data_IF_327720653959
#
_entry.id   IF_327720653959
#
_cell.length_a   1.000
_cell.length_b   1.000
_cell.length_c   1.000
_cell.angle_alpha   90.00
_cell.angle_beta   90.00
_cell.angle_gamma   90.00
#
_symmetry.space_group_name_H-M   'P 1'
#
loop_
_entity.id
_entity.type
_entity.pdbx_description
1 polymer ?
#
# COMPACT_ATOMS: atom_id res chain seq x y z
N UNK A 1 -11.09 -18.48 -7.51
CA UNK A 1 -10.96 -17.77 -6.50
C UNK A 1 -10.89 -17.08 -6.37
N UNK A 2 -11.63 -16.34 -5.49
CA UNK A 2 -11.26 -14.99 -4.79
C UNK A 2 -9.65 -14.91 -4.25
N UNK A 3 -9.44 -13.96 -4.67
CA UNK A 3 -7.27 -13.76 -4.41
C UNK A 3 -7.74 -13.57 -2.49
N UNK A 4 -6.98 -14.35 -1.87
CA UNK A 4 -6.77 -14.72 -0.41
C UNK A 4 -6.20 -13.41 -0.07
N UNK A 5 -7.21 -12.77 1.08
CA UNK A 5 -6.69 -11.57 2.15
C UNK A 5 -5.39 -11.83 2.43
N UNK A 6 -5.14 -10.26 2.57
CA UNK A 6 -3.17 -10.35 3.18
C UNK A 6 -3.59 -10.92 4.32
N UNK A 7 -2.08 -10.61 5.07
CA UNK A 7 -2.72 -10.98 6.66
C UNK A 7 -2.92 -9.97 7.69
N UNK A 8 -2.39 -8.90 6.88
CA UNK A 8 -2.86 -7.74 7.29
C UNK A 8 -4.71 -6.71 6.98
N UNK A 9 -4.79 -7.42 6.14
CA UNK A 9 -6.49 -7.23 5.78
C UNK A 9 -7.08 -7.99 6.18
N UNK A 10 -6.75 -8.97 6.72
CA UNK A 10 -7.00 -10.25 7.53
C UNK A 10 -7.57 -9.61 8.95
N UNK A 11 -6.05 -9.20 9.86
CA UNK A 11 -6.35 -8.92 10.89
C UNK A 11 -7.30 -7.55 10.91
N UNK A 12 -7.53 -6.36 10.21
CA UNK A 12 -7.68 -5.42 9.82
C UNK A 12 -9.59 -6.10 10.17
N UNK A 13 -10.19 -6.71 9.56
CA UNK A 13 -11.72 -6.59 9.48
C UNK A 13 -11.86 -7.82 10.86
N UNK A 14 -10.73 -8.64 10.90
CA UNK A 14 -11.19 -9.41 12.17
C UNK A 14 -11.26 -8.20 13.14
N UNK A 15 -10.34 -7.40 13.54
CA UNK A 15 -10.69 -5.82 14.67
C UNK A 15 -11.54 -5.32 14.12
N UNK A 16 -11.97 -5.06 13.23
CA UNK A 16 -13.56 -4.56 12.83
C UNK A 16 -14.47 -5.47 13.20
N UNK A 17 -14.36 -6.55 13.21
CA UNK A 17 -15.18 -7.61 13.38
C UNK A 17 -17.07 -7.62 12.44
N UNK A 18 -17.08 -6.84 11.91
CA UNK A 18 -17.73 -7.00 10.77
C UNK A 18 -19.03 -7.93 11.07
N UNK A 19 -20.18 -8.17 11.47
CA UNK A 19 -20.88 -9.03 11.44
C UNK A 19 -20.71 -10.25 13.04
N UNK A 20 -20.05 -9.42 13.91
CA UNK A 20 -20.10 -10.57 15.30
C UNK A 20 -19.79 -12.08 15.08
N UNK A 21 -19.44 -12.41 14.33
CA UNK A 21 -19.25 -13.86 14.65
C UNK A 21 -17.60 -14.44 14.74
N UNK A 22 -17.37 -15.30 15.55
CA UNK A 22 -16.12 -15.87 16.34
C UNK A 22 -15.76 -16.97 15.47
N UNK A 23 -16.85 -17.38 14.53
CA UNK A 23 -16.70 -18.82 13.86
C UNK A 23 -16.20 -18.24 12.31
N UNK A 24 -16.67 -16.93 12.20
CA UNK A 24 -16.53 -16.59 10.73
C UNK A 24 -16.37 -15.04 10.48
N UNK A 25 -14.97 -14.59 11.20
CA UNK A 25 -15.00 -12.94 11.58
C UNK A 25 -14.81 -12.53 10.30
N UNK A 26 -14.47 -12.60 9.00
CA UNK A 26 -14.88 -11.97 7.50
C UNK A 26 -16.10 -11.77 7.31
N UNK A 27 -17.07 -12.74 7.92
CA UNK A 27 -18.60 -12.82 7.18
C UNK A 27 -18.81 -11.49 6.62
N UNK A 28 -19.17 -10.51 7.26
CA UNK A 28 -19.55 -9.39 7.15
C UNK A 28 -18.76 -8.78 6.00
N UNK A 29 -17.77 -8.41 6.23
CA UNK A 29 -16.79 -7.90 4.66
C UNK A 29 -17.12 -8.71 3.35
N UNK A 30 -17.37 -10.16 3.71
CA UNK A 30 -17.64 -11.01 2.53
C UNK A 30 -18.75 -10.69 2.44
N UNK A 31 -19.93 -10.41 2.79
CA UNK A 31 -21.28 -10.37 2.30
C UNK A 31 -21.37 -8.96 1.49
N UNK A 32 -20.85 -8.08 2.12
CA UNK A 32 -20.73 -6.80 1.38
C UNK A 32 -20.05 -6.83 0.08
N UNK A 33 -18.98 -7.48 0.31
CA UNK A 33 -17.89 -7.51 -1.20
C UNK A 33 -19.01 -8.52 -2.55
N UNK A 34 -19.45 -9.73 -1.76
CA UNK A 34 -20.82 -10.15 -2.63
C UNK A 34 -22.09 -9.34 -3.10
N UNK A 35 -22.18 -8.44 -2.27
CA UNK A 35 -23.50 -7.49 -2.58
C UNK A 35 -22.81 -6.38 -3.33
N UNK A 36 -21.94 -6.01 -3.06
CA UNK A 36 -21.16 -4.94 -4.10
C UNK A 36 -21.12 -5.55 -5.38
N UNK A 37 -20.06 -6.34 -5.97
CA UNK A 37 -19.72 -6.89 -6.50
C UNK A 37 -20.74 -7.71 -7.41
N UNK A 38 -21.78 -8.32 -7.21
CA UNK A 38 -23.01 -8.83 -7.48
C UNK A 38 -23.94 -8.49 -7.64
N UNK A 39 -24.51 -7.15 -7.36
CA UNK A 39 -25.35 -7.09 -6.39
C UNK A 39 -25.93 -6.08 -7.67
N UNK A 40 -25.42 -5.63 -8.24
CA UNK A 40 -26.18 -5.05 -9.80
C UNK A 40 -26.32 -5.46 -10.78
N UNK A 41 -25.16 -7.09 -11.36
CA UNK A 41 -25.30 -7.48 -12.09
C UNK A 41 -26.09 -9.04 -12.56
N UNK A 42 -26.21 -9.24 -11.20
CA UNK A 42 -26.91 -11.09 -10.79
C UNK A 42 -28.07 -10.92 -11.22
N UNK A 43 -27.96 -12.49 -12.16
CA UNK A 43 -29.08 -12.86 -12.64
C UNK A 43 -30.40 -13.34 -11.71
N UNK A 44 -29.50 -14.07 -10.46
CA UNK A 44 -30.81 -14.57 -9.42
C UNK A 44 -30.55 -13.36 -8.19
N UNK A 45 -31.96 -13.57 -7.73
CA UNK A 45 -32.42 -12.43 -6.22
C UNK A 45 -31.22 -13.04 -5.14
N UNK A 46 -30.84 -11.69 -4.71
CA UNK A 46 -29.49 -12.06 -3.47
C UNK A 46 -30.50 -12.24 -2.00
N UNK A 47 -31.26 -13.64 -2.49
CA UNK A 47 -31.67 -14.22 -1.31
C UNK A 47 -30.45 -14.55 -0.11
N UNK A 48 -31.07 -14.80 1.24
CA UNK A 48 -30.06 -15.65 2.28
C UNK A 48 -29.05 -16.86 1.74
N UNK A 49 -30.02 -17.64 0.91
CA UNK A 49 -29.90 -18.81 0.32
C UNK A 49 -28.21 -18.76 -0.78
N UNK A 50 -28.48 -17.47 -1.72
CA UNK A 50 -28.05 -16.88 -2.36
C UNK A 50 -26.64 -16.86 -1.78
N UNK A 51 -26.43 -15.81 -0.80
CA UNK A 51 -25.39 -14.88 -0.24
C UNK A 51 -24.76 -16.68 0.85
N UNK A 52 -25.32 -17.33 1.35
CA UNK A 52 -24.80 -18.66 1.84
C UNK A 52 -24.04 -19.33 1.30
N UNK A 53 -24.42 -19.63 -0.19
CA UNK A 53 -24.72 -20.78 -1.49
C UNK A 53 -22.80 -19.84 -1.78
N UNK A 54 -22.74 -19.00 -2.19
CA UNK A 54 -21.21 -18.20 -2.65
C UNK A 54 -20.74 -17.60 -1.67
N UNK A 55 -20.78 -17.68 -0.58
CA UNK A 55 -19.89 -17.45 0.57
C UNK A 55 -19.28 -19.09 0.76
N UNK A 56 -20.25 -20.04 0.79
CA UNK A 56 -19.55 -21.43 1.60
C UNK A 56 -18.35 -22.16 -0.10
N UNK A 57 -18.86 -21.78 -1.30
CA UNK A 57 -18.41 -21.74 -2.66
C UNK A 57 -17.23 -20.95 -2.87
N UNK A 58 -17.11 -19.82 -2.26
CA UNK A 58 -16.10 -18.72 -2.57
C UNK A 58 -15.22 -18.48 -2.03
N UNK A 59 -15.79 -18.10 -0.97
CA UNK A 59 -14.82 -17.26 0.19
C UNK A 59 -14.97 -17.80 1.62
N UNK A 60 -15.11 -19.26 1.35
CA UNK A 60 -14.92 -19.87 2.76
C UNK A 60 -13.47 -20.44 3.23
N UNK A 61 -12.84 -19.82 3.98
CA UNK A 61 -11.21 -20.14 4.47
C UNK A 61 -11.44 -21.30 5.10
N UNK A 62 -9.85 -21.66 4.85
CA UNK A 62 -9.39 -23.62 4.78
C UNK A 62 -9.63 -23.97 6.09
N UNK A 63 -10.35 -22.76 7.46
CA UNK A 63 -9.92 -23.37 8.50
C UNK A 63 -11.33 -23.29 9.34
N UNK A 64 -12.25 -22.65 8.02
CA UNK A 64 -13.86 -22.40 8.72
C UNK A 64 -14.47 -23.88 8.57
N UNK A 65 -15.52 -23.49 8.97
CA UNK A 65 -17.27 -24.42 8.88
C UNK A 65 -17.61 -24.09 7.65
N UNK A 66 -18.34 -24.75 7.28
CA UNK A 66 -19.28 -24.23 6.36
C UNK A 66 -20.21 -23.29 6.99
N UNK A 67 -20.46 -21.71 6.68
CA UNK A 67 -21.21 -21.11 7.37
C UNK A 67 -23.01 -21.62 7.13
N UNK A 68 -23.66 -21.14 8.41
CA UNK A 68 -24.97 -21.62 8.04
C UNK A 68 -25.85 -20.40 8.44
N UNK A 69 -27.33 -20.93 7.87
CA UNK A 69 -28.46 -19.82 7.59
C UNK A 69 -28.55 -19.21 8.58
N UNK A 70 -28.24 -19.92 10.27
CA UNK A 70 -28.29 -18.93 11.51
C UNK A 70 -27.07 -17.95 11.96
N UNK A 71 -26.27 -18.16 11.59
CA UNK A 71 -24.89 -17.35 11.41
C UNK A 71 -25.21 -16.00 10.32
N UNK A 72 -24.97 -16.46 9.00
CA UNK A 72 -25.42 -15.79 8.39
C UNK A 72 -26.29 -14.62 8.76
N UNK A 73 -27.24 -15.30 8.88
CA UNK A 73 -28.91 -14.32 9.72
C UNK A 73 -28.56 -13.56 10.65
N UNK A 74 -27.48 -13.54 11.88
CA UNK A 74 -27.29 -12.40 12.66
C UNK A 74 -25.71 -11.73 11.97
N UNK A 75 -25.04 -12.06 10.91
CA UNK A 75 -24.61 -11.39 10.05
C UNK A 75 -25.33 -10.48 9.46
N UNK A 76 -25.86 -10.34 8.86
CA UNK A 76 -26.88 -9.62 8.62
C UNK A 76 -27.79 -8.52 8.79
N UNK A 77 -28.72 -8.86 9.94
CA UNK A 77 -28.58 -8.13 11.33
C UNK A 77 -27.77 -7.34 11.75
N UNK A 78 -26.62 -7.74 11.72
CA UNK A 78 -25.34 -6.83 12.12
C UNK A 78 -25.08 -5.53 11.41
N UNK A 79 -25.59 -6.10 9.66
CA UNK A 79 -24.81 -5.06 8.75
C UNK A 79 -26.14 -4.27 8.27
N UNK A 80 -27.33 -4.97 8.67
CA UNK A 80 -28.72 -4.29 8.07
C UNK A 80 -29.11 -3.08 9.30
N UNK A 81 -29.30 -3.63 10.24
CA UNK A 81 -30.16 -2.77 12.08
C UNK A 81 -28.59 -1.87 12.82
N UNK A 82 -27.55 -2.80 12.40
CA UNK A 82 -26.48 -1.64 13.66
C UNK A 82 -25.90 -0.98 13.05
N UNK A 83 -25.36 -1.49 11.66
CA UNK A 83 -24.39 -0.95 10.78
C UNK A 83 -25.02 0.14 9.61
N UNK A 84 -26.78 -0.32 9.21
CA UNK A 84 -27.29 0.50 8.02
C UNK A 84 -26.60 0.31 6.89
N UNK A 85 -25.42 -0.76 6.29
CA UNK A 85 -24.78 -1.23 5.29
C UNK A 85 -25.27 -1.50 4.36
N UNK A 86 -26.73 -2.63 4.94
CA UNK A 86 -27.53 -3.53 3.88
C UNK A 86 -28.75 -3.22 4.55
N UNK A 87 -29.55 -2.80 3.12
CA UNK A 87 -31.18 -2.88 3.10
C UNK A 87 -31.43 -4.11 2.58
N UNK A 88 -32.75 -4.79 3.92
CA UNK A 88 -33.61 -5.74 3.08
C UNK A 88 -34.77 -5.83 2.75
N UNK A 89 -35.51 -6.08 1.77
CA UNK A 89 -36.88 -5.71 1.33
C UNK A 89 -37.25 -7.27 0.97
N UNK A 90 -38.86 -7.39 1.65
CA UNK A 90 -39.40 -8.59 0.82
C UNK A 90 -39.86 -8.79 -0.66
N UNK A 91 -39.46 -9.12 -1.86
CA UNK A 91 -39.33 -9.26 -3.21
C UNK A 91 -40.44 -10.84 -3.24
N UNK A 92 -41.16 -10.49 -4.33
CA UNK A 92 -41.54 -11.93 -5.25
C UNK A 92 -40.95 -12.23 -6.46
N UNK A 93 -39.67 -13.28 -6.02
CA UNK A 93 -38.48 -13.41 -6.42
C UNK A 93 -39.01 -14.89 -7.89
N UNK A 94 -38.80 -15.03 -8.58
CA UNK A 94 -38.84 -16.29 -9.48
C UNK A 94 -37.87 -17.34 -9.02
N UNK A 95 -38.23 -18.52 -8.46
CA UNK A 95 -37.56 -19.68 -7.77
C UNK A 95 -37.86 -20.89 -9.69
N UNK A 96 -36.38 -21.37 -9.58
CA UNK A 96 -36.35 -22.46 -10.46
C UNK A 96 -36.87 -23.47 -9.60
N UNK A 97 -37.86 -24.53 -10.53
CA UNK A 97 -38.13 -25.87 -9.45
C UNK A 97 -37.25 -26.73 -10.34
N UNK A 98 -36.57 -28.06 -9.19
CA UNK A 98 -36.04 -28.94 -9.85
C UNK A 98 -36.61 -29.87 -11.52
N UNK A 99 -38.48 -29.76 -11.01
CA UNK A 99 -38.78 -30.18 -12.76
C UNK A 99 -38.55 -29.30 -13.72
N UNK A 100 -37.93 -27.95 -13.95
CA UNK A 100 -37.45 -26.96 -15.05
C UNK A 100 -38.98 -25.87 -14.66
N UNK A 101 -39.79 -26.31 -14.04
CA UNK A 101 -40.88 -25.01 -13.60
C UNK A 101 -40.36 -24.07 -13.39
N UNK A 102 -40.77 -22.68 -13.30
CA UNK A 102 -40.86 -21.74 -12.62
C UNK A 102 -42.35 -20.95 -11.76
N UNK A 103 -41.65 -21.13 -10.36
CA UNK A 103 -42.53 -20.50 -9.01
C UNK A 103 -42.43 -19.05 -8.66
N UNK A 104 -43.09 -18.12 -8.54
CA UNK A 104 -42.84 -16.80 -7.62
C UNK A 104 -43.51 -17.10 -6.21
N UNK A 105 -42.24 -17.08 -5.30
CA UNK A 105 -42.29 -16.83 -4.05
C UNK A 105 -41.82 -15.66 -3.42
N UNK A 106 -42.43 -15.18 -2.49
CA UNK A 106 -41.93 -13.89 -1.89
C UNK A 106 -40.88 -14.30 -0.65
N UNK A 107 -39.88 -13.93 -0.90
CA UNK A 107 -38.49 -13.56 -0.01
C UNK A 107 -38.14 -12.23 0.15
N UNK A 108 -36.80 -12.65 1.33
CA UNK A 108 -35.93 -11.30 1.68
C UNK A 108 -35.12 -11.58 0.55
N UNK A 109 -34.85 -10.24 -0.01
CA UNK A 109 -33.85 -9.75 -0.48
C UNK A 109 -32.84 -8.77 0.12
N UNK A 110 -31.28 -8.92 -0.25
CA UNK A 110 -30.41 -7.96 0.09
C UNK A 110 -29.46 -7.10 -0.56
N UNK A 111 -29.57 -5.96 -0.29
CA UNK A 111 -28.68 -5.04 -1.52
C UNK A 111 -28.13 -4.01 -0.10
N UNK A 112 -27.36 -4.02 -0.62
CA UNK A 112 -25.69 -2.82 -0.20
C UNK A 112 -26.32 -1.49 -0.47
N UNK A 113 -26.93 -0.91 0.46
CA UNK A 113 -27.01 0.81 0.97
C UNK A 113 -25.77 1.89 0.43
N UNK A 114 -26.00 3.03 0.09
CA UNK A 114 -25.13 3.96 -0.83
C UNK A 114 -23.89 4.04 0.40
N UNK A 115 -24.10 4.34 2.21
CA UNK A 115 -23.40 4.13 2.94
C UNK A 115 -22.81 2.68 3.17
N UNK A 116 -23.20 1.47 2.94
CA UNK A 116 -22.22 0.23 2.49
C UNK A 116 -21.34 0.37 1.44
N UNK A 117 -21.94 1.03 0.05
CA UNK A 117 -21.05 1.25 -0.87
C UNK A 117 -19.57 2.18 -0.23
N UNK A 118 -20.19 3.64 0.40
CA UNK A 118 -19.12 4.05 0.65
C UNK A 118 -18.27 3.52 1.74
N UNK A 119 -18.56 2.77 2.57
CA UNK A 119 -17.66 2.00 3.41
C UNK A 119 -16.88 1.04 3.16
N UNK A 120 -17.64 0.48 1.91
CA UNK A 120 -16.50 -0.71 1.62
C UNK A 120 -15.60 -0.05 0.43
N UNK A 121 -15.93 0.85 0.03
CA UNK A 121 -14.96 1.68 -0.63
C UNK A 121 -13.91 2.46 -0.28
N UNK A 122 -13.90 3.23 1.02
CA UNK A 122 -13.14 3.85 1.68
C UNK A 122 -12.28 2.71 2.42
N UNK A 123 -12.93 1.45 2.52
CA UNK A 123 -11.94 0.31 3.40
C UNK A 123 -11.13 -0.17 2.38
N UNK A 124 -11.17 -0.37 1.04
CA UNK A 124 -10.24 -0.62 -0.38
C UNK A 124 -9.38 0.24 -0.39
N UNK A 125 -9.64 1.48 -0.07
CA UNK A 125 -8.44 2.57 -0.07
C UNK A 125 -7.34 2.88 1.23
N UNK A 126 -8.03 2.10 2.39
CA UNK A 126 -7.58 1.84 3.96
C UNK A 126 -6.15 0.78 3.35
N UNK A 127 -6.36 -0.21 2.59
CA UNK A 127 -5.97 -1.07 2.53
C UNK A 127 -4.88 -0.92 1.04
N UNK A 128 -5.13 -0.43 0.27
CA UNK A 128 -4.47 0.17 -0.91
C UNK A 128 -3.00 0.90 -0.09
N UNK A 129 -3.62 2.04 0.75
CA UNK A 129 -2.51 2.66 1.37
C UNK A 129 -1.46 1.65 2.04
N UNK A 130 -2.01 0.96 2.87
CA UNK A 130 -1.28 -0.32 4.05
C UNK A 130 -0.70 -0.92 2.78
N UNK A 131 -0.79 -1.48 1.81
CA UNK A 131 0.16 -2.28 1.09
C UNK A 131 1.14 -1.12 0.67
N UNK A 132 0.98 0.13 0.35
CA UNK A 132 2.11 1.11 -0.21
C UNK A 132 2.74 1.36 0.41
N UNK A 133 2.38 1.53 2.05
CA UNK A 133 3.44 1.67 3.13
C UNK A 133 4.15 0.38 3.20
N UNK A 134 3.78 -1.20 3.59
CA UNK A 134 4.22 -1.84 4.27
C UNK A 134 5.49 -2.29 2.65
N UNK A 135 5.08 -1.56 1.65
CA UNK A 135 6.05 -1.98 0.17
C UNK A 135 7.19 -1.20 0.57
N UNK A 136 6.77 0.18 0.65
CA UNK A 136 7.77 1.56 0.66
C UNK A 136 8.90 1.17 1.70
N UNK A 137 8.44 1.14 3.12
CA UNK A 137 8.74 0.56 4.55
C UNK A 137 9.72 -0.58 4.29
N UNK A 138 9.91 -1.34 3.28
CA UNK A 138 10.55 -2.66 2.93
C UNK A 138 11.94 -2.08 1.93
N UNK A 139 11.51 -0.77 1.03
CA UNK A 139 12.37 -0.22 0.32
C UNK A 139 13.13 0.99 1.13
N UNK A 140 12.50 1.60 1.94
CA UNK A 140 13.20 2.29 2.56
C UNK A 140 14.50 1.59 3.46
N UNK A 141 13.97 0.23 4.02
CA UNK A 141 15.09 -0.62 4.60
C UNK A 141 16.42 -0.85 3.67
N UNK A 142 15.99 -1.59 2.83
CA UNK A 142 17.05 -2.11 1.26
C UNK A 142 17.50 -0.72 1.10
N UNK A 143 17.41 0.38 0.70
CA UNK A 143 17.91 1.88 0.69
C UNK A 143 19.27 2.07 1.36
N UNK A 144 18.67 1.84 3.07
CA UNK A 144 19.57 2.35 4.01
C UNK A 144 20.52 1.55 4.52
N UNK A 145 20.09 0.19 4.16
CA UNK A 145 21.07 -1.10 3.95
C UNK A 145 22.04 -0.85 2.98
N UNK A 146 22.20 -0.20 1.98
CA UNK A 146 22.42 -0.09 0.42
C UNK A 146 23.53 1.43 0.62
N UNK A 147 23.01 2.14 1.30
CA UNK A 147 23.80 3.19 1.67
C UNK A 147 25.02 2.94 3.08
N UNK A 148 24.56 2.09 3.38
CA UNK A 148 25.54 1.83 4.84
C UNK A 148 26.55 1.10 4.21
N UNK A 149 26.02 -0.13 2.96
CA UNK A 149 27.27 -0.94 2.67
C UNK A 149 28.04 -0.22 2.00
N UNK A 150 27.37 0.58 1.23
CA UNK A 150 28.57 2.23 0.45
C UNK A 150 29.14 3.01 1.21
N UNK A 151 29.03 3.40 2.37
CA UNK A 151 29.69 4.13 3.05
C UNK A 151 30.92 3.54 4.06
N UNK A 152 31.01 2.03 3.91
CA UNK A 152 32.54 1.30 4.66
C UNK A 152 33.35 1.67 3.31
N UNK A 153 34.37 2.00 4.22
CA UNK A 153 35.77 3.04 3.52
C UNK A 153 36.63 1.72 2.80
N UNK A 154 36.44 0.30 2.53
CA UNK A 154 37.16 -0.31 1.84
C UNK A 154 36.84 -0.93 0.65
N UNK A 155 36.47 0.08 -0.76
CA UNK A 155 35.78 -0.48 -1.68
C UNK A 155 37.28 -0.92 -2.21
N UNK A 156 36.56 -2.40 -2.70
CA UNK A 156 37.02 -3.20 -3.57
C UNK A 156 36.98 -2.83 -5.02
N UNK A 157 37.93 -1.88 -6.37
CA UNK A 157 37.51 -2.09 -7.73
C UNK A 157 37.89 -2.91 -8.40
N UNK A 158 38.19 -3.52 -7.88
CA UNK A 158 38.97 -5.37 -9.01
C UNK A 158 37.71 -5.56 -9.72
N UNK A 159 36.98 -5.66 -8.94
CA UNK A 159 35.03 -6.14 -9.79
C UNK A 159 34.12 -5.26 -9.56
N UNK A 160 33.65 -5.52 -10.91
CA UNK A 160 32.11 -4.66 -10.88
C UNK A 160 31.05 -4.70 -9.64
N UNK A 161 31.54 -4.95 -8.58
CA UNK A 161 30.70 -5.21 -7.33
C UNK A 161 30.02 -3.96 -6.70
N UNK A 162 31.35 -3.16 -6.69
CA UNK A 162 30.88 -1.97 -6.53
C UNK A 162 29.83 -0.66 -6.83
N UNK A 163 30.43 -0.97 -8.71
CA UNK A 163 29.42 -0.56 -9.94
C UNK A 163 28.05 -0.80 -10.00
N UNK A 164 27.85 -2.24 -9.25
CA UNK A 164 26.58 -3.12 -9.54
C UNK A 164 25.88 -2.08 -8.06
N UNK A 165 26.56 -2.16 -6.68
CA UNK A 165 25.97 -1.44 -5.83
C UNK A 165 25.60 -0.12 -6.14
N UNK A 166 26.06 0.27 -6.31
CA UNK A 166 26.04 1.93 -6.54
C UNK A 166 24.72 2.01 -7.54
N UNK A 167 24.80 0.59 -8.35
CA UNK A 167 23.42 0.92 -9.17
C UNK A 167 22.48 0.38 -8.75
N UNK A 168 22.50 -0.22 -7.68
CA UNK A 168 21.26 -0.83 -7.00
C UNK A 168 21.05 -0.07 -6.11
N UNK A 169 21.60 1.12 -5.34
CA UNK A 169 21.55 2.51 -4.41
C UNK A 169 20.21 3.23 -5.05
N UNK A 170 20.87 3.31 -6.75
CA UNK A 170 19.69 4.64 -6.97
C UNK A 170 18.43 4.15 -7.63
N UNK A 171 18.30 2.55 -8.19
CA UNK A 171 17.25 2.09 -8.08
C UNK A 171 16.17 2.08 -6.80
N UNK A 172 16.99 1.74 -5.53
CA UNK A 172 16.07 1.74 -4.19
C UNK A 172 15.69 2.74 -4.23
N UNK A 173 16.40 4.32 -4.36
CA UNK A 173 16.06 5.50 -4.31
C UNK A 173 14.18 5.77 -4.82
N UNK A 174 15.25 5.24 -5.90
CA UNK A 174 13.66 5.61 -6.97
C UNK A 174 12.63 5.04 -6.78
N UNK A 175 12.45 3.41 -6.54
CA UNK A 175 11.72 2.72 -5.63
C UNK A 175 10.94 3.63 -4.58
N UNK A 176 11.68 4.04 -3.14
CA UNK A 176 11.32 4.40 -2.34
C UNK A 176 10.53 5.50 -2.25
N UNK A 177 11.12 6.78 -3.75
CA UNK A 177 10.65 7.93 -4.17
C UNK A 177 9.00 7.56 -4.89
N UNK A 178 8.89 6.58 -6.04
CA UNK A 178 7.69 6.30 -6.04
C UNK A 178 6.47 6.05 -5.47
N UNK A 179 7.36 4.62 -4.12
CA UNK A 179 6.73 4.48 -3.08
C UNK A 179 5.81 5.96 -2.12
N UNK A 180 6.43 6.73 -2.05
CA UNK A 180 6.31 8.50 -1.07
C UNK A 180 5.23 9.15 -1.70
N UNK A 181 5.64 9.15 -3.39
CA UNK A 181 4.25 9.86 -4.01
C UNK A 181 3.27 9.04 -4.47
N UNK A 182 3.25 7.84 -4.42
CA UNK A 182 1.66 7.20 -4.37
C UNK A 182 1.01 7.03 -3.04
N UNK A 183 2.16 7.05 -2.30
CA UNK A 183 1.43 7.41 -0.74
C UNK A 183 1.12 8.67 -0.58
N UNK A 184 1.40 9.34 -0.79
CA UNK A 184 1.36 11.36 -1.10
C UNK A 184 -0.46 11.43 -1.77
N UNK A 185 -0.34 10.30 -2.98
CA UNK A 185 -1.35 10.59 -4.07
C UNK A 185 -2.89 9.73 -3.24
N UNK A 186 -2.68 8.57 -2.28
CA UNK A 186 -3.28 7.54 -1.68
C UNK A 186 -4.47 8.53 -0.53
N UNK A 187 -3.21 9.29 0.14
CA UNK A 187 -3.34 9.80 1.08
C UNK A 187 -4.53 11.58 1.46
N UNK A 188 -3.84 11.89 0.00
CA UNK A 188 -4.73 12.82 -0.53
C UNK A 188 -6.05 12.50 -1.21
N UNK A 189 -6.36 11.79 -1.43
CA UNK A 189 -7.17 10.67 -1.73
C UNK A 189 -8.59 10.57 -0.70
N UNK A 190 -7.81 9.67 0.09
CA UNK A 190 -8.65 9.72 1.50
C UNK A 190 -9.13 11.03 2.34
N UNK A 191 -8.07 11.91 2.45
CA UNK A 191 -8.34 13.05 3.01
C UNK A 191 -9.43 13.79 2.53
N UNK A 192 -9.69 13.78 0.78
CA UNK A 192 -10.66 14.45 0.31
C UNK A 192 -12.29 13.93 -0.16
N UNK A 193 -12.24 12.06 0.78
CA UNK A 193 -13.32 11.51 0.47
C UNK A 193 -14.23 11.35 1.77
N UNK A 194 -14.89 12.41 1.71
CA UNK A 194 -16.29 12.94 2.68
C UNK A 194 -16.79 12.22 3.72
N UNK A 195 -17.01 10.50 3.40
CA UNK A 195 -17.20 9.44 3.56
C UNK A 195 -15.95 9.02 4.50
N UNK A 196 -14.76 9.31 4.82
CA UNK A 196 -13.62 8.98 5.68
C UNK A 196 -13.91 10.12 7.23
N UNK A 197 -14.33 11.06 6.79
CA UNK A 197 -14.64 12.19 8.07
C UNK A 197 -16.10 11.85 8.73
N UNK A 198 -16.48 10.31 8.68
CA UNK A 198 -17.09 10.31 9.79
C UNK A 198 -16.50 9.06 11.19
N UNK A 199 -15.16 9.16 11.84
CA UNK A 199 -14.99 8.95 12.44
C UNK A 199 -14.45 7.28 12.97
N UNK A 200 -14.53 6.70 11.45
CA UNK A 200 -15.14 5.32 11.58
C UNK A 200 -13.95 4.27 11.44
N UNK A 201 -13.65 3.48 12.16
CA UNK A 201 -12.59 2.59 12.66
C UNK A 201 -11.57 2.14 11.21
N UNK A 202 -11.71 2.31 10.60
CA UNK A 202 -10.97 2.64 9.58
C UNK A 202 -9.86 3.59 9.25
N UNK A 203 -10.73 4.77 9.57
CA UNK A 203 -9.18 6.28 9.74
C UNK A 203 -8.62 5.62 11.58
N UNK A 204 -8.98 5.13 12.14
CA UNK A 204 -8.32 5.22 13.24
C UNK A 204 -6.69 3.36 13.05
N UNK A 205 -7.33 3.41 12.25
CA UNK A 205 -6.17 2.42 11.85
C UNK A 205 -5.33 2.74 10.66
N UNK A 206 -5.60 3.29 9.81
CA UNK A 206 -4.84 4.08 8.91
C UNK A 206 -4.05 4.58 9.89
N UNK A 207 -4.64 6.16 10.52
CA UNK A 207 -3.84 7.07 11.66
C UNK A 207 -2.61 5.96 12.39
N UNK A 208 -2.80 4.86 12.98
CA UNK A 208 -1.92 3.77 13.79
C UNK A 208 -0.66 3.42 12.63
N UNK A 209 -1.50 3.01 11.53
CA UNK A 209 -0.47 2.41 10.63
C UNK A 209 0.91 3.67 10.21
N UNK A 210 0.21 4.56 9.72
CA UNK A 210 1.25 6.05 9.57
C UNK A 210 2.12 6.18 10.55
N UNK A 211 1.12 6.28 11.86
CA UNK A 211 2.27 7.13 13.03
C UNK A 211 3.25 5.98 13.31
N UNK A 212 2.69 5.11 13.44
CA UNK A 212 3.56 3.42 14.12
C UNK A 212 4.81 2.96 13.47
N UNK A 213 4.52 2.91 12.02
CA UNK A 213 5.25 2.19 11.19
C UNK A 213 5.65 3.06 9.96
N UNK A 214 4.98 4.32 9.14
CA UNK A 214 5.35 4.99 8.41
C UNK A 214 5.99 6.06 8.49
N UNK A 215 5.78 6.94 9.47
CA UNK A 215 6.79 7.71 10.38
C UNK A 215 8.26 7.62 10.24
N UNK A 216 8.92 6.49 11.88
CA UNK A 216 9.50 5.90 12.06
C UNK A 216 10.53 5.51 10.77
N UNK A 217 9.80 4.87 9.38
CA UNK A 217 10.76 4.34 8.69
C UNK A 217 11.25 5.36 7.98
N UNK A 218 10.00 6.78 7.53
CA UNK A 218 10.61 7.82 6.80
C UNK A 218 11.78 8.64 7.67
N UNK A 219 11.62 8.47 8.85
CA UNK A 219 12.94 8.89 10.32
C UNK A 219 14.06 8.31 9.97
N UNK A 220 14.11 7.38 9.63
CA UNK A 220 14.78 6.45 9.19
C UNK A 220 15.51 6.82 8.15
N UNK A 221 14.98 6.78 6.90
CA UNK A 221 15.25 6.97 5.48
C UNK A 221 16.12 8.90 5.50
N UNK A 222 15.65 9.61 6.36
CA UNK A 222 16.10 11.29 6.87
C UNK A 222 17.54 10.81 7.49
N UNK A 223 17.31 10.02 8.35
CA UNK A 223 18.79 9.86 9.17
C UNK A 223 19.94 9.35 8.40
N UNK A 224 19.27 8.79 6.59
CA UNK A 224 20.75 8.76 5.72
C UNK A 224 21.20 10.25 5.24
N UNK A 225 20.97 10.74 5.43
CA UNK A 225 21.32 12.45 5.18
C UNK A 225 22.49 12.75 4.85
N UNK A 226 23.37 12.46 6.11
CA UNK A 226 24.36 13.01 6.17
C UNK A 226 25.96 11.79 5.68
N UNK A 227 24.85 10.15 5.53
CA UNK A 227 25.89 9.13 4.69
C UNK A 227 25.66 9.69 3.56
N UNK A 228 25.12 10.10 2.93
CA UNK A 228 24.68 10.61 1.09
C UNK A 228 25.39 11.84 0.97
N UNK A 229 25.72 12.63 1.96
CA UNK A 229 26.81 13.94 1.92
C UNK A 229 28.02 13.56 1.83
N UNK A 230 28.11 12.94 3.16
CA UNK A 230 29.74 11.96 2.84
C UNK A 230 30.24 11.29 0.92
N UNK A 231 29.33 10.33 0.81
CA UNK A 231 29.53 9.89 -0.41
C UNK A 231 29.70 11.14 -1.83
N UNK A 232 28.29 12.28 -1.74
CA UNK A 232 28.84 12.88 -2.85
C UNK A 232 29.72 13.87 -2.45
N UNK A 233 30.91 14.10 -1.40
CA UNK A 233 32.01 14.75 -1.48
C UNK A 233 32.52 14.62 -1.09
N UNK A 234 32.81 13.16 -1.15
CA UNK A 234 33.78 12.32 -1.52
C UNK A 234 34.66 12.62 -2.74
N UNK A 235 35.79 13.04 -3.15
CA UNK A 235 36.57 13.15 -4.16
C UNK A 235 37.35 11.63 -4.75
N UNK A 236 36.92 10.82 -4.59
CA UNK A 236 37.39 9.24 -5.09
C UNK A 236 36.54 8.85 -5.47
N UNK A 237 35.28 8.47 -4.76
CA UNK A 237 33.95 7.66 -4.59
C UNK A 237 33.54 7.64 -6.33
N UNK A 238 33.01 8.60 -6.32
CA UNK A 238 32.40 8.80 -8.75
C UNK A 238 33.76 7.85 -9.20
N UNK A 239 35.06 8.24 -9.09
CA UNK A 239 36.09 7.23 -9.12
C UNK A 239 36.21 6.13 -9.12
N UNK A 240 36.32 5.45 -8.47
CA UNK A 240 36.40 4.67 -7.22
C UNK A 240 34.64 3.45 -8.25
N UNK A 241 34.10 4.08 -8.56
CA UNK A 241 32.79 3.00 -9.29
C UNK A 241 32.95 3.60 -10.74
N UNK A 242 33.44 3.99 -10.97
CA UNK A 242 34.05 4.14 -12.48
C UNK A 242 35.08 3.28 -12.79
N UNK A 243 35.94 2.57 -11.71
CA UNK A 243 37.25 1.62 -11.99
C UNK A 243 36.68 0.99 -11.82
N UNK A 244 35.29 0.60 -10.40
CA UNK A 244 35.02 -1.05 -10.45
C UNK A 244 34.36 -1.05 -12.09
N UNK A 245 34.02 -0.53 -11.92
CA UNK A 245 32.66 -0.71 -13.68
C UNK A 245 33.64 -1.48 -14.53
N UNK A 246 35.13 -1.11 -14.81
CA UNK A 246 35.85 -2.02 -15.39
C UNK A 246 36.83 -3.02 -14.66
N UNK A 247 36.47 -3.68 -13.88
CA UNK A 247 36.57 -4.61 -12.92
C UNK A 247 37.33 -6.23 -13.68
N UNK A 248 37.75 -6.92 -13.45
CA UNK A 248 38.08 -8.20 -14.04
C UNK A 248 36.64 -8.99 -14.70
N UNK A 249 35.67 -8.67 -13.96
CA UNK A 249 34.07 -9.58 -14.58
C UNK A 249 33.43 -8.78 -15.20
N UNK A 250 34.22 -7.52 -15.84
CA UNK A 250 33.27 -6.64 -17.23
C UNK A 250 32.99 -7.47 -18.27
N UNK A 251 31.88 -7.45 -18.70
CA UNK A 251 31.59 -8.44 -19.73
C UNK A 251 31.66 -7.78 -21.14
N UNK A 252 32.06 -6.11 -21.25
CA UNK A 252 32.07 -5.66 -22.23
C UNK A 252 33.04 -5.45 -23.59
N UNK A 253 32.71 -5.36 -24.63
CA UNK A 253 33.72 -6.11 -25.28
C UNK A 253 34.79 -5.01 -25.62
N UNK A 254 34.84 -3.94 -25.62
CA UNK A 254 36.14 -3.17 -25.24
C UNK A 254 36.89 -3.64 -24.47
N UNK A 255 36.83 -3.97 -23.28
CA UNK A 255 37.51 -4.81 -22.41
C UNK A 255 38.25 -5.80 -22.74
N UNK A 256 37.61 -6.88 -23.56
CA UNK A 256 37.98 -7.93 -24.20
C UNK A 256 38.84 -7.99 -24.85
N UNK A 257 38.63 -6.80 -26.07
CA UNK A 257 40.01 -6.47 -27.23
C UNK A 257 40.67 -5.90 -26.28
N UNK A 258 41.16 -5.07 -25.51
CA UNK A 258 42.13 -4.12 -25.02
C UNK A 258 41.99 -2.80 -25.34
N UNK A 259 40.45 -2.88 -25.78
CA UNK A 259 40.50 -1.43 -26.63
C UNK A 259 40.76 0.37 -25.51
N UNK A 260 41.60 0.63 -25.19
CA UNK A 260 42.00 1.16 -24.03
C UNK A 260 41.61 2.73 -24.23
N UNK A 261 40.93 3.22 -25.00
CA UNK A 261 40.46 4.19 -26.14
C UNK A 261 39.15 4.65 -25.23
N UNK A 262 38.10 3.36 -25.61
CA UNK A 262 37.04 3.35 -25.27
C UNK A 262 36.87 2.87 -23.95
N UNK A 263 37.60 2.21 -23.48
CA UNK A 263 37.39 1.83 -21.82
C UNK A 263 37.93 3.34 -21.23
N UNK A 264 38.71 4.44 -21.13
CA UNK A 264 38.93 5.52 -20.83
C UNK A 264 37.71 6.55 -21.13
N UNK A 265 37.45 6.04 -22.10
CA UNK A 265 35.87 7.62 -22.31
C UNK A 265 35.00 6.53 -21.51
N UNK A 266 34.51 5.39 -21.17
CA UNK A 266 33.43 4.55 -20.42
C UNK A 266 33.50 4.92 -19.26
N UNK A 267 35.14 4.91 -18.67
CA UNK A 267 35.72 5.63 -17.51
C UNK A 267 34.72 6.84 -17.03
N UNK A 268 34.99 7.88 -17.86
CA UNK A 268 35.02 9.31 -17.83
C UNK A 268 33.45 9.16 -17.61
N UNK A 269 32.85 8.76 -18.51
CA UNK A 269 31.32 8.75 -18.80
C UNK A 269 30.94 8.59 -17.54
N UNK A 270 31.13 7.40 -16.82
CA UNK A 270 30.73 6.71 -15.58
C UNK A 270 31.01 7.63 -14.03
N UNK A 271 32.30 7.63 -14.32
CA UNK A 271 32.72 8.98 -13.40
C UNK A 271 31.37 10.25 -13.06
N UNK A 272 31.62 10.66 -14.48
CA UNK A 272 30.57 12.01 -14.60
C UNK A 272 28.78 11.14 -14.10
N UNK A 273 28.35 10.20 -14.80
CA UNK A 273 27.64 9.64 -13.92
C UNK A 273 27.47 9.52 -12.46
N UNK A 274 27.72 9.19 -12.08
CA UNK A 274 28.53 8.95 -10.40
C UNK A 274 28.12 9.57 -9.84
N UNK A 275 28.71 11.05 -10.23
CA UNK A 275 29.04 12.59 -9.61
C UNK A 275 27.90 13.14 -9.77
N UNK A 276 27.10 13.03 -11.01
CA UNK A 276 25.98 13.84 -11.34
C UNK A 276 24.56 12.95 -10.16
N UNK A 277 24.37 12.02 -10.02
CA UNK A 277 23.72 10.74 -9.88
C UNK A 277 23.96 11.27 -7.85
N UNK A 278 25.18 10.79 -6.95
CA UNK A 278 25.06 11.73 -5.78
C UNK A 278 24.76 12.82 -5.81
N UNK A 279 25.22 14.19 -6.61
CA UNK A 279 24.97 15.11 -6.18
C UNK A 279 23.39 15.58 -6.15
N UNK A 280 22.44 14.26 -6.88
CA UNK A 280 21.35 14.65 -7.06
C UNK A 280 20.32 14.10 -5.91
N UNK A 281 21.08 13.42 -5.48
CA UNK A 281 20.30 12.04 -4.10
C UNK A 281 20.73 13.35 -2.78
N UNK A 282 21.92 13.91 -3.12
CA UNK A 282 22.14 14.89 -1.89
C UNK A 282 21.32 15.60 -1.41
N UNK A 283 21.35 16.37 -2.79
CA UNK A 283 20.29 17.50 -3.14
C UNK A 283 18.53 17.53 -2.46
N UNK A 284 18.26 16.00 -2.71
CA UNK A 284 17.31 15.62 -2.60
C UNK A 284 16.98 15.47 -0.73
N UNK A 285 17.82 15.25 -0.22
CA UNK A 285 17.85 15.11 1.46
C UNK A 285 18.00 16.61 1.31
N UNK A 286 18.42 17.60 1.01
CA UNK A 286 18.47 19.43 1.81
C UNK A 286 17.30 19.67 2.11
N UNK A 287 17.33 20.02 3.07
CA UNK A 287 16.12 20.73 3.77
C UNK A 287 16.11 22.10 3.29
N UNK A 288 16.69 22.91 2.80
CA UNK A 288 17.30 24.59 2.64
C UNK A 288 15.82 24.66 1.38
N UNK A 289 15.28 26.11 1.79
CA UNK A 289 14.39 26.49 1.52
C UNK A 289 14.67 26.67 -0.16
N UNK A 290 15.84 26.91 -0.65
CA UNK A 290 16.37 26.93 -1.71
C UNK A 290 16.45 25.54 -2.74
N UNK A 291 16.97 24.78 -2.29
CA UNK A 291 16.93 23.26 -2.56
C UNK A 291 15.17 22.84 -2.80
N UNK A 292 14.68 23.48 -2.21
CA UNK A 292 13.14 23.05 -2.13
C UNK A 292 12.15 23.72 -2.84
N UNK A 293 12.44 25.23 -3.47
CA UNK A 293 11.85 26.10 -4.14
C UNK A 293 12.90 25.74 -5.71
N UNK A 294 13.92 25.07 -5.60
CA UNK A 294 14.41 24.64 -7.17
C UNK A 294 14.16 22.85 -7.47
N UNK A 295 13.50 22.55 -6.61
CA UNK A 295 13.12 20.57 -6.66
C UNK A 295 11.83 20.63 -6.35
N UNK A 296 11.54 19.92 -7.36
CA UNK A 296 9.69 19.64 -6.77
C UNK A 296 9.73 18.35 -6.24
N UNK A 297 10.71 17.72 -5.95
CA UNK A 297 10.95 16.48 -5.64
C UNK A 297 11.75 16.17 -4.63
N UNK A 298 11.63 16.85 -3.38
CA UNK A 298 12.67 16.52 -1.92
C UNK A 298 11.72 15.69 -1.37
N UNK A 299 12.63 15.25 -0.74
CA UNK A 299 12.26 13.69 0.62
C UNK A 299 11.40 14.36 1.62
N UNK A 300 11.88 15.99 2.04
CA UNK A 300 11.31 16.66 3.25
C UNK A 300 10.25 16.64 2.56
N UNK A 301 9.63 17.50 1.52
CA UNK A 301 8.90 17.68 1.02
C UNK A 301 7.73 17.10 1.03
N UNK A 302 7.42 15.82 0.52
CA UNK A 302 6.61 14.63 0.37
C UNK A 302 6.39 14.32 1.89
N UNK A 303 7.66 14.14 2.72
CA UNK A 303 7.58 13.76 3.79
C UNK A 303 6.86 14.18 4.73
N UNK A 304 6.77 15.89 4.47
CA UNK A 304 5.80 17.16 5.18
C UNK A 304 4.55 16.64 4.63
N UNK A 305 4.46 17.01 3.13
CA UNK A 305 3.25 16.63 2.73
C UNK A 305 2.24 15.10 3.11
N UNK A 306 2.70 14.18 3.49
CA UNK A 306 2.43 12.79 4.23
C UNK A 306 1.91 13.46 5.52
N UNK A 307 2.69 14.34 6.31
CA UNK A 307 2.26 14.21 7.63
C UNK A 307 1.58 15.24 7.52
N UNK A 308 1.53 16.13 6.85
CA UNK A 308 -0.03 17.11 6.85
C UNK A 308 -1.22 16.68 6.71
N UNK A 309 -1.07 15.55 5.92
CA UNK A 309 -2.39 14.98 5.34
C UNK A 309 -2.69 13.92 6.73
N UNK A 310 -1.79 13.53 7.40
CA UNK A 310 -1.66 12.83 8.50
C UNK A 310 -2.58 13.25 9.47
N UNK A 311 -1.67 14.30 9.79
CA UNK A 311 -2.39 15.34 11.18
C UNK A 311 -3.90 16.04 10.72
N UNK A 312 -4.49 16.06 9.21
CA UNK A 312 -5.30 16.11 9.43
C UNK A 312 -6.89 15.50 9.21
N UNK A 313 -6.13 14.15 8.96
CA UNK A 313 -6.90 12.92 8.86
C UNK A 313 -6.97 12.83 10.43
N UNK A 314 -5.97 12.95 11.50
CA UNK A 314 -6.12 13.02 12.70
C UNK A 314 -6.98 14.14 13.64
N UNK A 315 -7.43 15.68 13.06
CA UNK A 315 -7.64 16.01 13.50
C UNK A 315 -9.36 16.14 13.42
N UNK A 316 -9.64 15.48 12.05
CA UNK A 316 -10.64 15.53 11.46
C UNK A 316 -11.55 13.98 12.92
N UNK A 317 -10.82 12.89 12.96
CA UNK A 317 -11.09 11.92 14.01
C UNK A 317 -11.15 12.53 15.05
N UNK A 318 -10.70 13.36 15.73
CA UNK A 318 -10.38 14.07 17.13
C UNK A 318 -12.00 15.40 16.93
N UNK A 319 -12.57 15.50 16.19
CA UNK A 319 -13.55 16.31 16.05
C UNK A 319 -14.65 15.25 16.13
N UNK A 320 -14.85 14.20 15.60
CA UNK A 320 -15.85 13.69 15.69
C UNK A 320 -15.98 12.72 16.79
N UNK A 321 -15.36 12.58 17.91
CA UNK A 321 -15.10 11.84 18.60
C UNK A 321 -15.81 12.49 19.83
N UNK A 322 -15.00 14.05 19.88
CA UNK A 322 -15.05 14.97 20.44
C UNK A 322 -16.88 15.40 20.53
N UNK A 323 -17.61 15.45 18.63
CA UNK A 323 -18.82 15.41 18.65
C UNK A 323 -20.13 14.57 19.50
N UNK A 324 -19.46 13.30 19.60
CA UNK A 324 -20.13 12.17 19.59
C UNK A 324 -20.59 12.27 21.02
N UNK A 325 -19.73 12.56 22.08
CA UNK A 325 -20.06 12.99 22.92
C UNK A 325 -21.04 13.60 23.78
N UNK A 326 -21.82 14.70 23.48
CA UNK A 326 -22.90 15.25 23.80
C UNK A 326 -24.32 14.27 23.62
#
# INVERSE_FOLDING_TARGET
>A
MAEPFSAELRGLLTASNLGLSAAHPLAGWVVLTILYQEGSNASEAMTLGYLLRRYNNVYLELDEKPMTDAILRRVLEVLGDQANLVESSPRKIRIHLHNGGTSIQQSWTYKITSGGIEYWTAMQKVLDAESTVAVNISRIDEYCQMVQKLVRRDYETSTTQLYNDFTHLLTAYDDVMKGMHKLDEDLSELANDLSFNHGSEAAALLHKMLTQKAIPAFEKLLMQTTAIQHLSDSDSFSAQVARSQQGSDDLDASHAVQDQAKMNLRKDKTATFATRQLTRLAASFDPSASAIDSSADTVYILFQTIKEAIDLLSQEYDHIQGQSVD
#
